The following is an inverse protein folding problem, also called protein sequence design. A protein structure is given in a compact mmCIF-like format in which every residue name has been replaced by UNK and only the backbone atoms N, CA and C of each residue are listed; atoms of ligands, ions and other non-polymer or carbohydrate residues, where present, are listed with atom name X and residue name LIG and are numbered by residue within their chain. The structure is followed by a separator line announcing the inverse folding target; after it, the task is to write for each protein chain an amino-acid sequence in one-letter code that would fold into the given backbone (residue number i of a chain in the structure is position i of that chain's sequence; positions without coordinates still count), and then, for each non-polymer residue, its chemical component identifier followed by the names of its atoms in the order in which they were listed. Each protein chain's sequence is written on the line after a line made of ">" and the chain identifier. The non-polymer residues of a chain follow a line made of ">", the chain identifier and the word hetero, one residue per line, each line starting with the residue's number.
data_IF_262630009341
#
_entry.id   IF_262630009341
#
_cell.length_a   1.000
_cell.length_b   1.000
_cell.length_c   1.000
_cell.angle_alpha   90.00
_cell.angle_beta   90.00
_cell.angle_gamma   90.00
#
_symmetry.space_group_name_H-M   'P 1'
#
loop_
_entity.id
_entity.type
_entity.pdbx_description
1 polymer ?
#
# COMPACT_ATOMS: atom_id res chain seq x y z
N UNK A 1 -10.10 16.77 16.92
CA UNK A 1 -10.36 15.05 16.45
C UNK A 1 -9.98 15.10 15.17
N UNK A 2 -9.87 13.76 14.65
CA UNK A 2 -9.11 13.37 13.00
C UNK A 2 -10.34 13.74 12.21
N UNK A 3 -9.81 14.53 11.15
CA UNK A 3 -10.78 14.63 9.99
C UNK A 3 -11.46 13.79 8.70
N UNK A 4 -10.54 13.00 8.57
CA UNK A 4 -10.35 12.12 7.43
C UNK A 4 -8.82 11.02 7.45
N UNK A 5 -8.84 10.38 6.63
CA UNK A 5 -8.38 9.03 6.76
C UNK A 5 -7.24 9.66 5.97
N UNK A 6 -5.84 10.16 6.50
CA UNK A 6 -4.91 10.38 5.00
C UNK A 6 -4.43 9.25 4.25
N UNK A 7 -4.02 8.16 5.08
CA UNK A 7 -3.25 7.45 4.20
C UNK A 7 -3.27 5.52 4.51
N UNK A 8 -3.40 4.79 4.09
CA UNK A 8 -3.18 3.33 4.03
C UNK A 8 -2.12 2.85 3.97
N UNK A 9 -1.27 1.75 4.82
CA UNK A 9 -0.45 1.09 4.10
C UNK A 9 -0.46 -0.04 3.38
N UNK A 10 0.14 -0.56 2.76
CA UNK A 10 0.61 -2.17 2.16
C UNK A 10 1.00 -2.29 1.94
N UNK A 11 1.99 -3.63 2.45
CA UNK A 11 3.25 -4.41 2.16
C UNK A 11 2.62 -5.45 1.35
N UNK A 12 3.99 -5.18 -0.16
CA UNK A 12 3.78 -5.99 -0.97
C UNK A 12 4.50 -6.92 -1.31
N UNK A 13 4.90 -8.12 -2.14
CA UNK A 13 6.71 -8.51 -2.34
C UNK A 13 6.54 -8.45 -3.76
N UNK A 14 5.63 -7.68 -4.50
CA UNK A 14 5.70 -7.37 -5.87
C UNK A 14 5.20 -6.36 -6.21
N UNK A 15 5.83 -5.63 -5.60
CA UNK A 15 5.48 -3.65 -5.61
C UNK A 15 5.52 -2.91 -7.19
N UNK A 16 6.24 -3.43 -8.24
CA UNK A 16 5.91 -3.35 -9.59
C UNK A 16 4.37 -3.54 -10.47
N UNK A 17 4.02 -5.12 -9.97
CA UNK A 17 2.76 -5.32 -10.27
C UNK A 17 1.82 -4.77 -9.46
N UNK A 18 1.96 -4.41 -8.18
CA UNK A 18 0.81 -4.14 -7.63
C UNK A 18 0.79 -3.12 -8.03
N UNK A 19 1.89 -1.80 -8.09
CA UNK A 19 1.85 -0.32 -8.82
C UNK A 19 0.63 -0.49 -9.81
N UNK A 20 0.95 -1.49 -10.91
CA UNK A 20 -0.17 -1.59 -12.19
C UNK A 20 -1.37 -1.75 -11.78
N UNK A 21 -1.55 -2.65 -11.21
CA UNK A 21 -2.61 -2.97 -10.65
C UNK A 21 -3.70 -1.86 -10.11
N UNK A 22 -2.81 -1.27 -9.59
CA UNK A 22 -3.67 0.28 -8.73
C UNK A 22 -4.04 1.00 -9.48
N UNK A 23 -3.29 1.14 -10.58
CA UNK A 23 -2.99 2.74 -11.69
C UNK A 23 -3.87 1.97 -12.75
N UNK A 24 -3.78 1.08 -13.48
CA UNK A 24 -4.41 0.80 -14.31
C UNK A 24 -5.78 -0.05 -14.52
N UNK A 25 -5.92 -1.34 -13.55
CA UNK A 25 -7.03 -1.62 -13.12
C UNK A 25 -8.35 -0.58 -11.90
N UNK A 26 -7.51 -0.22 -10.85
CA UNK A 26 -8.41 0.76 -9.91
C UNK A 26 -8.68 2.30 -9.91
N UNK A 27 -7.55 2.63 -10.95
CA UNK A 27 -7.70 3.88 -11.23
C UNK A 27 -7.12 5.14 -10.47
N UNK A 28 -6.21 4.33 -9.93
CA UNK A 28 -5.17 5.41 -8.46
C UNK A 28 -4.34 6.08 -9.54
N UNK A 29 -3.86 7.24 -8.70
CA UNK A 29 -3.05 7.72 -9.91
C UNK A 29 -1.16 7.66 -8.91
N UNK A 30 -0.55 7.84 -9.62
CA UNK A 30 0.78 7.72 -9.22
C UNK A 30 1.36 9.40 -8.88
N UNK A 31 1.82 9.23 -7.57
CA UNK A 31 1.80 10.52 -7.28
C UNK A 31 3.68 10.96 -6.64
N UNK A 32 4.69 9.67 -5.85
CA UNK A 32 5.73 9.68 -5.47
C UNK A 32 6.18 8.49 -5.66
N UNK A 33 7.55 8.94 -5.63
CA UNK A 33 8.40 6.96 -5.17
C UNK A 33 9.31 7.45 -4.08
N UNK A 34 10.05 6.83 -3.34
CA UNK A 34 10.97 6.55 -2.59
C UNK A 34 11.29 5.99 -1.94
N UNK A 35 12.26 5.61 -1.13
CA UNK A 35 13.15 4.51 -0.69
C UNK A 35 14.03 5.11 0.49
N UNK A 36 13.64 4.46 1.66
CA UNK A 36 14.34 4.68 2.65
C UNK A 36 15.32 3.61 3.03
N UNK A 37 16.55 3.89 3.56
CA UNK A 37 17.53 2.64 4.09
C UNK A 37 17.68 1.94 5.12
N UNK A 38 16.49 2.80 5.49
CA UNK A 38 16.12 1.95 6.98
C UNK A 38 14.57 1.89 7.45
N UNK A 39 14.00 0.17 8.05
CA UNK A 39 12.81 -0.04 8.21
C UNK A 39 12.80 -0.93 9.21
N UNK A 40 11.71 -1.00 10.20
CA UNK A 40 11.41 -1.93 10.99
C UNK A 40 12.36 -3.49 11.04
N UNK A 41 12.11 -3.72 9.59
CA UNK A 41 13.51 -5.23 9.24
C UNK A 41 14.34 -4.77 9.18
N UNK A 42 15.38 -3.90 8.87
CA UNK A 42 16.71 -3.47 9.07
C UNK A 42 17.07 -3.63 7.68
N UNK A 43 15.92 -3.38 6.90
CA UNK A 43 16.69 -3.80 5.57
C UNK A 43 16.03 -2.20 4.94
N UNK A 44 16.53 -1.56 3.44
CA UNK A 44 16.05 -0.83 2.81
C UNK A 44 14.63 -0.97 1.98
N UNK A 45 13.73 -0.46 2.32
CA UNK A 45 12.37 0.02 1.66
C UNK A 45 11.97 0.58 0.78
N UNK A 46 11.42 0.56 -0.44
CA UNK A 46 11.01 1.34 -1.15
C UNK A 46 9.60 1.58 -1.08
N UNK A 47 9.07 2.88 -1.30
CA UNK A 47 7.64 3.44 -1.49
C UNK A 47 7.68 3.52 -2.51
N UNK A 48 5.89 3.66 -2.67
CA UNK A 48 5.03 3.95 -3.78
C UNK A 48 3.91 4.91 -3.05
N UNK A 49 3.72 6.40 -3.65
CA UNK A 49 2.13 7.10 -2.96
C UNK A 49 1.37 7.00 -4.42
N UNK A 50 0.10 6.44 -3.81
CA UNK A 50 -0.96 6.30 -4.62
C UNK A 50 -1.91 7.15 -4.41
N UNK A 51 -2.80 7.81 -5.24
CA UNK A 51 -4.05 8.90 -4.53
C UNK A 51 -5.19 8.55 -5.30
N UNK A 52 -6.06 8.21 -4.68
CA UNK A 52 -7.56 8.28 -5.23
C UNK A 52 -8.88 8.88 -4.34
N UNK A 53 -8.97 9.61 -5.33
CA UNK A 53 -10.26 10.87 -4.34
C UNK A 53 -10.01 11.31 -3.00
N UNK A 54 -9.07 11.75 -2.99
CA UNK A 54 -8.66 12.43 -1.72
C UNK A 54 -7.93 11.84 -0.40
N UNK A 55 -7.65 10.54 -0.85
CA UNK A 55 -7.40 9.13 0.04
C UNK A 55 -5.99 8.63 -0.45
N UNK A 56 -4.80 8.76 0.23
CA UNK A 56 -3.71 7.88 -0.48
C UNK A 56 -3.32 6.49 0.24
N UNK A 57 -3.25 5.75 -0.54
CA UNK A 57 -2.63 4.53 -0.47
C UNK A 57 -0.71 4.39 -0.75
N UNK A 58 -0.30 4.40 0.34
CA UNK A 58 1.27 3.83 0.03
C UNK A 58 1.82 2.40 0.20
N UNK A 59 2.01 2.04 -0.98
CA UNK A 59 2.98 0.79 -0.88
C UNK A 59 4.36 0.67 -1.01
N UNK A 60 4.22 -0.64 -0.08
CA UNK A 60 5.71 -0.55 0.77
C UNK A 60 6.57 -1.93 0.66
N UNK A 61 7.71 -2.04 -0.12
CA UNK A 61 8.22 -3.16 -0.24
C UNK A 61 9.57 -3.01 0.11
N UNK A 62 10.02 -4.31 1.21
CA UNK A 62 11.39 -4.69 1.90
C UNK A 62 12.16 -5.17 0.99
N UNK A 63 13.54 -4.24 0.84
CA UNK A 63 14.49 -5.13 0.13
C UNK A 63 15.14 -5.97 0.56
N UNK A 64 14.90 -7.38 0.24
CA UNK A 64 15.57 -8.40 0.89
C UNK A 64 14.99 -9.27 2.23
N UNK A 65 14.20 -8.58 3.06
CA UNK A 65 13.43 -8.88 3.72
C UNK A 65 12.85 -10.14 3.63
N UNK A 66 12.04 -11.00 4.69
CA UNK A 66 11.19 -11.40 4.76
C UNK A 66 9.79 -11.39 5.68
N UNK A 67 8.92 -11.74 4.80
CA UNK A 67 7.59 -10.50 5.34
C UNK A 67 6.78 -12.09 5.16
N UNK A 68 5.79 -11.87 6.57
CA UNK A 68 5.07 -13.43 6.91
C UNK A 68 3.65 -12.56 5.01
N UNK A 69 3.06 -13.97 4.61
CA UNK A 69 2.11 -13.66 4.29
C UNK A 69 0.83 -13.14 4.51
N UNK A 70 -0.07 -12.45 4.27
CA UNK A 70 -1.35 -12.02 4.91
C UNK A 70 -2.46 -13.70 5.27
N UNK A 71 -2.90 -13.90 6.47
CA UNK A 71 -3.59 -14.08 6.99
C UNK A 71 -4.80 -14.88 5.79
N UNK A 72 -4.77 -16.01 5.71
CA UNK A 72 -6.14 -16.47 4.99
C UNK A 72 -7.57 -16.74 5.38
N UNK A 73 -7.06 -16.93 6.60
CA UNK A 73 -8.87 -16.36 7.58
C UNK A 73 -9.39 -15.18 8.02
N UNK A 74 -10.31 -15.66 8.70
CA UNK A 74 -10.99 -14.59 9.61
C UNK A 74 -9.81 -14.13 10.74
N UNK A 75 -9.42 -12.87 11.14
CA UNK A 75 -8.43 -12.66 12.20
C UNK A 75 -9.21 -10.79 12.78
N UNK A 76 -8.51 -10.90 13.68
CA UNK A 76 -8.59 -9.59 14.94
C UNK A 76 -8.06 -8.22 13.91
N UNK A 77 -8.61 -7.59 13.90
CA UNK A 77 -7.88 -5.90 13.25
C UNK A 77 -8.76 -5.99 12.02
N UNK A 78 -8.08 -5.46 10.80
CA UNK A 78 -8.10 -4.88 10.00
C UNK A 78 -8.32 -6.14 8.36
N UNK A 79 -9.38 -5.85 7.90
CA UNK A 79 -9.79 -6.68 7.32
C UNK A 79 -9.86 -6.59 5.78
N UNK A 80 -10.18 -5.73 5.19
CA UNK A 80 -10.45 -5.51 4.10
C UNK A 80 -10.92 -3.48 3.56
N UNK A 81 -10.59 -3.07 2.73
CA UNK A 81 -10.86 -1.69 2.14
C UNK A 81 -11.57 -2.00 0.80
N UNK A 82 -12.90 -0.62 1.12
CA UNK A 82 -13.54 -0.98 -0.38
C UNK A 82 -13.68 0.62 -1.56
N UNK A 83 -14.15 -0.11 -2.68
CA UNK A 83 -13.76 1.57 -3.05
C UNK A 83 -15.12 1.57 -3.75
N UNK A 84 -15.47 2.59 -4.14
CA UNK A 84 -17.09 3.23 -4.72
C UNK A 84 -16.58 3.39 -5.91
N UNK A 85 -17.72 2.59 -7.00
CA UNK A 85 -18.04 2.57 -8.32
C UNK A 85 -18.52 4.11 -8.55
N UNK A 86 -17.57 4.42 -9.85
CA UNK A 86 -18.13 6.23 -9.94
C UNK A 86 -20.17 6.08 -10.33
N UNK A 87 -20.13 4.65 -10.93
CA UNK A 87 -21.30 4.85 -11.53
C UNK A 87 -22.73 5.15 -10.64
#
# INVERSE_FOLDING_TARGET
>A
MFKKIDHVEIVTDQLERTVDFYTDVLGFKLKARDRSDRSSLGVPLQLVYLELGGTSVELMAYEGGSVAPAPADEHLGYRMMALEDRR
#
